data_IF_881682862604
#
_entry.id   IF_881682862604
#
_cell.length_a   1.000
_cell.length_b   1.000
_cell.length_c   1.000
_cell.angle_alpha   90.00
_cell.angle_beta   90.00
_cell.angle_gamma   90.00
#
_symmetry.space_group_name_H-M   'P 1'
#
loop_
_entity.id
_entity.type
_entity.pdbx_description
1 polymer ?
#
# COMPACT_ATOMS: atom_id res chain seq x y z
N UNK A 1 12.89 4.67 -5.00
CA UNK A 1 11.61 4.35 -6.39
C UNK A 1 12.11 5.00 -7.08
N UNK A 2 12.89 5.82 -7.89
CA UNK A 2 13.02 6.14 -9.02
C UNK A 2 12.88 5.02 -10.31
N UNK A 3 13.82 4.20 -9.69
CA UNK A 3 14.19 3.31 -11.32
C UNK A 3 13.17 1.56 -10.91
N UNK A 4 11.89 2.18 -10.61
CA UNK A 4 11.05 0.88 -10.83
C UNK A 4 9.88 1.24 -11.76
N UNK A 5 9.01 0.15 -11.91
CA UNK A 5 7.77 0.04 -12.60
C UNK A 5 6.78 1.34 -11.73
N UNK A 6 5.75 1.47 -12.65
CA UNK A 6 4.59 1.97 -12.09
C UNK A 6 4.00 1.48 -11.81
N UNK A 7 3.17 1.23 -10.29
CA UNK A 7 2.31 0.52 -9.70
C UNK A 7 3.35 -0.45 -8.73
N UNK A 8 4.39 -0.38 -8.94
CA UNK A 8 5.73 -0.91 -7.79
C UNK A 8 5.36 -0.41 -6.40
N UNK A 9 5.32 -1.18 -5.28
CA UNK A 9 5.14 -0.84 -3.98
C UNK A 9 5.66 -1.10 -3.00
N UNK A 10 5.49 -1.18 -1.68
CA UNK A 10 5.96 -1.57 -0.50
C UNK A 10 5.12 -1.04 1.03
N UNK A 11 4.78 -2.16 1.54
CA UNK A 11 4.20 -2.49 2.60
C UNK A 11 5.41 -2.48 4.04
N UNK A 12 5.23 -1.44 4.93
CA UNK A 12 5.95 -1.20 6.16
C UNK A 12 4.98 -1.03 7.16
N UNK A 13 5.60 -1.56 8.00
CA UNK A 13 4.77 -0.89 9.84
C UNK A 13 5.02 0.15 10.19
N UNK A 14 3.90 0.56 10.87
CA UNK A 14 4.40 1.62 11.28
C UNK A 14 5.63 1.36 12.72
N UNK A 15 6.53 2.21 13.22
CA UNK A 15 7.17 2.41 14.04
C UNK A 15 6.21 2.42 15.63
N UNK A 16 6.06 4.00 15.59
CA UNK A 16 5.52 4.42 16.60
C UNK A 16 3.75 4.19 16.35
N UNK A 17 3.21 3.08 15.73
CA UNK A 17 1.47 3.06 16.18
C UNK A 17 1.38 1.33 15.86
N UNK A 18 1.01 0.99 16.65
CA UNK A 18 0.39 -0.25 16.43
C UNK A 18 -0.48 -0.79 15.68
N UNK A 19 -0.35 -1.75 14.83
CA UNK A 19 -1.92 -2.18 13.83
C UNK A 19 -1.93 -0.79 13.10
N UNK A 20 -0.85 -0.13 12.51
CA UNK A 20 -0.73 0.81 11.15
C UNK A 20 0.52 0.87 10.71
N UNK A 21 -0.04 0.25 9.10
CA UNK A 21 1.29 0.21 8.05
C UNK A 21 1.16 1.19 6.97
N UNK A 22 2.21 1.73 6.80
CA UNK A 22 2.53 2.70 5.17
C UNK A 22 2.84 1.73 4.06
N UNK A 23 2.03 2.25 2.86
CA UNK A 23 1.92 1.66 1.49
C UNK A 23 2.50 2.63 0.53
N UNK A 24 3.56 2.32 0.32
CA UNK A 24 4.32 3.44 -0.71
C UNK A 24 4.15 2.83 -1.93
N UNK A 25 4.12 3.79 -3.06
CA UNK A 25 3.99 3.32 -4.25
C UNK A 25 4.73 4.06 -5.68
N UNK A 26 4.97 3.71 -6.33
CA UNK A 26 5.27 4.05 -7.32
C UNK A 26 4.14 4.39 -8.52
N UNK A 27 3.34 5.48 -7.96
CA UNK A 27 2.12 5.98 -8.85
C UNK A 27 2.71 7.23 -10.18
N UNK A 28 1.43 7.83 -11.15
CA UNK A 28 1.80 7.74 -12.59
C UNK A 28 2.48 8.27 -12.40
N UNK A 29 3.56 8.72 -13.87
CA UNK A 29 4.00 10.07 -13.96
C UNK A 29 5.75 9.76 -13.14
N UNK A 30 5.66 8.67 -12.51
CA UNK A 30 6.78 8.80 -11.06
C UNK A 30 6.35 9.11 -9.67
N UNK A 31 5.04 9.61 -10.01
CA UNK A 31 4.90 10.57 -8.57
C UNK A 31 4.74 9.61 -7.63
N UNK A 32 5.55 9.63 -6.24
CA UNK A 32 5.56 8.51 -5.30
C UNK A 32 3.89 9.26 -4.55
N UNK A 33 3.09 7.65 -4.18
CA UNK A 33 2.35 7.77 -3.24
C UNK A 33 2.28 6.86 -1.73
N UNK A 34 1.77 7.66 -0.90
CA UNK A 34 1.77 7.04 0.60
C UNK A 34 0.38 6.73 1.07
N UNK A 35 0.14 6.10 1.44
CA UNK A 35 -1.03 5.23 1.95
C UNK A 35 -1.03 4.30 2.97
N UNK A 36 -1.85 5.01 4.44
CA UNK A 36 -2.18 4.50 5.25
C UNK A 36 -3.06 3.21 5.42
N UNK A 37 -2.31 2.19 5.69
CA UNK A 37 -3.12 1.31 6.08
C UNK A 37 -3.37 1.04 8.05
N UNK A 38 -4.95 0.87 7.96
CA UNK A 38 -5.16 1.34 9.71
C UNK A 38 -6.35 0.39 9.81
N UNK A 39 -5.88 -0.43 11.35
CA UNK A 39 -7.15 -1.01 11.84
C UNK A 39 -8.44 -0.23 12.07
N UNK A 40 -9.62 -0.18 11.88
CA UNK A 40 -10.81 -0.05 12.13
C UNK A 40 -11.77 -0.88 12.51
N UNK A 41 -12.56 -1.09 13.74
CA UNK A 41 -13.37 -1.71 14.28
C UNK A 41 -12.95 -2.79 14.02
N UNK A 42 -12.28 -3.32 13.70
CA UNK A 42 -11.16 -4.88 14.07
C UNK A 42 -10.82 -5.22 12.47
N UNK A 43 -10.75 -4.40 11.54
CA UNK A 43 -10.60 -4.72 9.97
C UNK A 43 -9.51 -3.98 9.90
N UNK A 44 -8.94 -4.05 9.04
CA UNK A 44 -7.71 -3.43 8.04
C UNK A 44 -8.07 -2.81 6.94
N UNK A 45 -8.26 -1.02 6.61
CA UNK A 45 -8.78 0.14 5.43
C UNK A 45 -7.56 0.55 5.37
N UNK A 46 -7.74 0.53 3.74
CA UNK A 46 -6.62 1.34 3.08
C UNK A 46 -6.99 3.35 2.83
N UNK A 47 -6.53 3.65 3.38
CA UNK A 47 -7.11 5.12 3.61
C UNK A 47 -8.60 5.12 4.59
N UNK A 48 -9.37 6.60 4.89
CA UNK A 48 -10.78 6.80 4.94
C UNK A 48 -11.51 6.09 4.00
N UNK A 49 -12.96 5.27 4.56
CA UNK A 49 -13.81 4.43 3.43
C UNK A 49 -13.54 3.85 2.41
N UNK A 50 -12.14 3.01 2.91
CA UNK A 50 -12.27 2.01 1.55
C UNK A 50 -12.42 0.56 2.31
N UNK A 51 -12.94 -0.21 1.34
CA UNK A 51 -13.21 -1.43 1.82
C UNK A 51 -12.66 -1.96 2.70
N UNK A 52 -13.25 -2.99 4.06
CA UNK A 52 -12.87 -3.40 4.66
C UNK A 52 -11.82 -5.08 4.99
N UNK A 53 -11.08 -5.19 5.69
CA UNK A 53 -10.21 -6.98 5.36
C UNK A 53 -9.75 -7.11 6.84
N UNK A 54 -10.14 -8.82 6.87
CA UNK A 54 -9.43 -8.86 7.93
C UNK A 54 -8.15 -9.12 8.42
N UNK A 55 -6.91 -9.06 7.23
CA UNK A 55 -5.48 -8.84 7.30
C UNK A 55 -4.95 -7.71 6.42
N UNK A 56 -3.83 -7.56 6.20
CA UNK A 56 -3.10 -6.48 5.32
C UNK A 56 -2.92 -6.97 4.27
N UNK A 57 -2.17 -9.09 4.28
CA UNK A 57 -2.04 -9.26 3.00
C UNK A 57 -3.22 -9.43 1.99
N UNK A 58 -4.62 -9.68 2.91
CA UNK A 58 -5.78 -9.52 1.75
C UNK A 58 -6.23 -7.72 1.39
N UNK A 59 -5.54 -6.91 1.78
CA UNK A 59 -6.01 -5.64 1.63
C UNK A 59 -4.81 -5.41 0.04
N UNK A 60 -3.83 -6.16 -0.07
CA UNK A 60 -2.41 -5.85 -0.91
C UNK A 60 -3.42 -7.08 -1.63
N UNK A 61 -4.00 -8.06 -1.80
CA UNK A 61 -4.39 -8.88 -2.78
C UNK A 61 -5.80 -8.28 -3.59
N UNK A 62 -6.41 -8.05 -2.91
CA UNK A 62 -7.40 -7.13 -3.53
C UNK A 62 -7.13 -6.38 -4.42
N UNK A 63 -6.01 -5.40 -3.95
CA UNK A 63 -5.63 -3.91 -4.90
C UNK A 63 -4.54 -4.28 -5.97
N UNK A 64 -4.52 -5.71 -5.95
CA UNK A 64 -3.48 -6.39 -7.21
C UNK A 64 -4.73 -6.33 -8.13
N UNK A 65 -6.08 -6.37 -8.03
CA UNK A 65 -6.60 -6.62 -8.94
C UNK A 65 -7.73 -5.26 -9.08
N UNK A 66 -8.11 -4.53 -8.47
CA UNK A 66 -8.79 -3.31 -7.95
C UNK A 66 -7.84 -2.30 -7.97
N UNK A 67 -8.44 -1.05 -8.50
CA UNK A 67 -7.92 -0.09 -8.79
C UNK A 67 -7.90 0.97 -7.02
N UNK A 68 -6.85 1.62 -7.34
CA UNK A 68 -6.59 2.47 -5.70
C UNK A 68 -7.93 3.21 -4.98
N UNK A 69 -8.37 3.60 -4.40
CA UNK A 69 -9.67 4.35 -3.75
C UNK A 69 -8.93 5.94 -3.24
N UNK A 70 -7.93 6.12 -3.99
CA UNK A 70 -7.20 7.58 -3.19
C UNK A 70 -7.37 8.23 -4.58
N UNK A 71 -7.14 9.47 -4.39
CA UNK A 71 -7.66 10.91 -5.36
C UNK A 71 -6.02 10.70 -6.06
N UNK A 72 -6.15 11.22 -7.07
CA UNK A 72 -5.39 11.17 -8.00
C UNK A 72 -4.45 9.83 -8.41
N UNK A 73 -4.88 8.91 -7.47
CA UNK A 73 -4.50 7.41 -8.17
C UNK A 73 -4.55 7.13 -9.66
N UNK A 74 -5.39 7.83 -10.52
CA UNK A 74 -5.89 6.77 -11.78
C UNK A 74 -5.81 5.79 -11.49
N UNK A 75 -5.95 4.85 -13.06
CA UNK A 75 -6.33 3.88 -12.59
C UNK A 75 -4.95 2.99 -12.16
N UNK A 76 -4.78 3.12 -11.08
CA UNK A 76 -3.08 2.67 -10.85
C UNK A 76 -3.85 1.80 -9.71
N UNK A 77 -2.89 -0.37 -9.80
CA UNK A 77 -2.92 -1.31 -9.10
C UNK A 77 -1.63 -1.41 -8.69
N UNK A 78 -1.78 -2.32 -7.44
CA UNK A 78 -0.17 -3.00 -7.05
C UNK A 78 0.45 -4.12 -7.50
N UNK A 79 1.13 -3.83 -8.27
CA UNK A 79 1.33 -4.67 -9.52
C UNK A 79 3.13 -5.54 -9.24
N UNK A 80 3.67 -4.52 -9.00
CA UNK A 80 4.84 -5.46 -8.81
C UNK A 80 5.86 -4.93 -7.00
N UNK A 81 5.25 -5.75 -6.45
CA UNK A 81 5.93 -5.83 -4.53
C UNK A 81 7.43 -5.44 -4.81
N UNK A 82 7.64 -4.65 -4.15
CA UNK A 82 9.51 -4.12 -3.41
C UNK A 82 9.91 -5.73 -2.38
N UNK A 83 10.04 -6.37 -2.82
CA UNK A 83 10.75 -6.45 -1.28
C UNK A 83 12.28 -5.87 -0.75
N UNK A 84 11.52 -5.94 1.18
CA UNK A 84 13.05 -5.32 1.36
C UNK A 84 14.17 -6.23 1.29
N UNK A 85 15.42 -5.56 1.04
CA UNK A 85 16.35 -6.48 1.34
C UNK A 85 16.39 -6.38 3.11
N UNK A 86 16.97 -7.83 3.33
CA UNK A 86 16.60 -8.02 4.70
C UNK A 86 18.76 -7.04 4.63
N UNK A 87 18.32 -6.22 5.71
CA UNK A 87 20.05 -5.74 5.86
C UNK A 87 20.55 -6.97 6.33
N UNK A 88 21.59 -7.18 6.01
CA UNK A 88 22.62 -8.29 6.45
C UNK A 88 23.77 -7.19 7.24
N UNK A 89 23.10 -7.35 8.27
CA UNK A 89 24.11 -6.99 9.63
C UNK A 89 24.88 -8.15 10.24
#
# INVERSE_FOLDING_TARGET
>A
MRIHKEGSYLVRRSETQKNVFSLSIKGIRGMPMHIRIGLSNGEYILGENSQPFPTVPEVIDYYTRHELPVQNAGRLRLLYPIMREKHAN
#
